data_IF_152778034395
#
_entry.id   IF_152778034395
#
_cell.length_a   1.000
_cell.length_b   1.000
_cell.length_c   1.000
_cell.angle_alpha   90.00
_cell.angle_beta   90.00
_cell.angle_gamma   90.00
#
_symmetry.space_group_name_H-M   'P 1'
#
loop_
_entity.id
_entity.type
_entity.pdbx_description
1 polymer ?
#
# COMPACT_ATOMS: atom_id res chain seq x y z
N UNK A 1 -3.74 -29.87 2.31
CA UNK A 1 -4.09 -30.45 4.06
C UNK A 1 -5.23 -30.26 3.95
N UNK A 2 -6.22 -31.21 4.25
CA UNK A 2 -7.72 -31.78 4.80
C UNK A 2 -8.59 -31.31 4.18
N UNK A 3 -9.27 -31.56 2.77
CA UNK A 3 -10.64 -31.07 2.44
C UNK A 3 -11.75 -31.98 3.21
N UNK A 4 -12.66 -31.43 3.75
CA UNK A 4 -12.97 -32.06 4.49
C UNK A 4 -14.80 -31.73 3.66
N UNK A 5 -14.70 -32.31 2.46
CA UNK A 5 -16.17 -32.86 2.07
C UNK A 5 -17.34 -33.51 1.95
N UNK A 6 -18.21 -33.13 3.55
CA UNK A 6 -19.03 -34.38 3.72
C UNK A 6 -19.78 -34.24 2.47
N UNK A 7 -20.15 -34.97 2.33
CA UNK A 7 -20.82 -35.84 1.29
C UNK A 7 -21.69 -36.75 1.25
N UNK A 8 -22.84 -36.17 1.49
CA UNK A 8 -23.97 -36.22 2.75
C UNK A 8 -24.30 -37.62 1.11
N UNK A 9 -24.01 -38.64 0.94
CA UNK A 9 -24.78 -39.68 0.77
C UNK A 9 -24.37 -41.25 1.19
N UNK A 10 -25.58 -41.71 2.02
CA UNK A 10 -26.50 -42.72 2.04
C UNK A 10 -27.15 -42.61 2.84
N UNK A 11 -28.60 -42.36 2.74
CA UNK A 11 -29.84 -43.03 2.64
C UNK A 11 -30.70 -43.31 1.59
N UNK A 12 -30.45 -43.60 0.75
CA UNK A 12 -30.76 -44.31 -0.71
C UNK A 12 -31.30 -45.91 0.06
N UNK A 13 -32.51 -45.81 0.66
CA UNK A 13 -33.53 -47.12 0.70
C UNK A 13 -34.72 -46.53 0.26
N UNK A 14 -34.89 -46.83 -1.22
CA UNK A 14 -35.87 -47.35 -2.05
C UNK A 14 -37.26 -47.90 -1.06
N UNK A 15 -38.11 -46.95 -1.85
CA UNK A 15 -39.42 -47.86 -2.22
C UNK A 15 -40.64 -48.41 -1.25
N UNK A 16 -41.28 -47.94 -0.37
CA UNK A 16 -43.07 -48.54 -0.61
C UNK A 16 -43.82 -47.37 -0.30
N UNK A 17 -44.83 -46.87 -1.02
CA UNK A 17 -45.91 -46.48 -0.83
C UNK A 17 -47.17 -47.14 0.23
N UNK A 18 -47.50 -46.41 1.46
CA UNK A 18 -48.83 -47.24 1.97
C UNK A 18 -47.86 -48.18 3.18
N UNK A 19 -48.00 -47.60 3.97
CA UNK A 19 -47.25 -48.55 5.27
C UNK A 19 -46.84 -47.17 6.60
N UNK A 20 -48.02 -47.09 6.94
CA UNK A 20 -47.63 -45.90 8.45
C UNK A 20 -46.96 -46.60 9.32
N UNK A 21 -45.93 -46.30 9.50
CA UNK A 21 -45.67 -46.14 11.05
C UNK A 21 -46.40 -45.75 12.22
N UNK A 22 -46.72 -46.68 12.70
CA UNK A 22 -47.82 -46.04 14.08
C UNK A 22 -46.97 -44.73 14.45
N UNK A 23 -48.02 -43.68 14.39
CA UNK A 23 -47.51 -42.64 15.11
C UNK A 23 -47.17 -42.99 16.75
N UNK A 24 -45.88 -42.60 16.78
CA UNK A 24 -45.89 -42.77 18.59
C UNK A 24 -47.46 -42.55 19.46
N UNK A 25 -47.41 -43.44 20.17
CA UNK A 25 -48.22 -43.48 21.17
C UNK A 25 -48.65 -41.84 21.90
N UNK A 26 -49.60 -41.33 21.82
CA UNK A 26 -50.41 -39.92 22.39
C UNK A 26 -50.30 -40.30 23.46
N UNK A 27 -49.93 -39.61 24.56
CA UNK A 27 -50.63 -39.35 25.83
C UNK A 27 -51.98 -39.64 25.74
N UNK A 28 -53.04 -38.68 24.92
CA UNK A 28 -54.26 -39.29 24.79
C UNK A 28 -54.84 -40.71 24.40
N UNK A 29 -53.98 -41.13 23.32
CA UNK A 29 -53.72 -42.90 23.15
C UNK A 29 -53.70 -43.63 24.19
N UNK A 30 -53.01 -43.67 24.97
CA UNK A 30 -52.48 -44.33 26.46
C UNK A 30 -53.77 -44.24 27.17
N UNK A 31 -54.17 -42.69 27.31
CA UNK A 31 -55.64 -42.85 28.68
C UNK A 31 -57.22 -43.14 27.65
N UNK A 32 -57.75 -43.51 26.81
CA UNK A 32 -58.33 -44.00 25.80
C UNK A 32 -58.05 -45.36 25.14
N UNK A 33 -57.21 -45.75 25.88
CA UNK A 33 -57.08 -47.19 25.58
C UNK A 33 -58.00 -48.48 27.04
N UNK A 34 -58.83 -48.53 25.85
CA UNK A 34 -59.68 -50.00 26.51
C UNK A 34 -59.27 -51.15 26.94
N UNK A 35 -58.72 -52.02 28.20
CA UNK A 35 -58.61 -53.34 27.55
C UNK A 35 -59.76 -54.31 28.15
N UNK A 36 -59.43 -55.68 27.17
CA UNK A 36 -60.56 -56.43 27.59
C UNK A 36 -60.47 -57.34 28.84
N UNK A 37 -61.14 -57.51 29.48
CA UNK A 37 -61.48 -58.34 30.27
C UNK A 37 -61.65 -59.87 30.60
N UNK A 38 -60.81 -60.64 30.84
CA UNK A 38 -60.88 -62.24 30.97
C UNK A 38 -61.04 -62.71 33.01
N UNK A 39 -61.16 -63.82 32.80
CA UNK A 39 -61.18 -64.33 33.89
C UNK A 39 -60.11 -64.63 34.94
N UNK A 40 -58.99 -64.24 34.52
CA UNK A 40 -58.03 -64.14 35.06
C UNK A 40 -57.03 -63.01 34.24
N UNK A 41 -56.89 -61.80 34.79
CA UNK A 41 -56.66 -60.49 34.42
C UNK A 41 -55.55 -59.63 35.23
N UNK A 42 -55.45 -58.50 35.32
CA UNK A 42 -54.30 -57.56 36.46
C UNK A 42 -55.61 -57.19 36.76
N UNK A 43 -55.09 -56.11 38.14
CA UNK A 43 -56.21 -55.45 38.63
C UNK A 43 -56.29 -54.12 38.16
N UNK A 44 -57.83 -54.01 37.60
CA UNK A 44 -58.08 -52.07 36.67
C UNK A 44 -57.53 -51.37 37.28
N UNK A 45 -57.66 -50.79 38.74
CA UNK A 45 -57.35 -50.06 39.47
C UNK A 45 -55.48 -49.75 39.45
N UNK A 46 -54.89 -51.03 39.80
CA UNK A 46 -53.49 -51.04 39.92
C UNK A 46 -52.96 -50.39 38.35
N UNK A 47 -53.94 -51.25 37.32
CA UNK A 47 -53.37 -50.74 35.72
C UNK A 47 -53.78 -49.00 35.42
N UNK A 48 -54.59 -48.89 35.66
CA UNK A 48 -55.27 -47.64 35.56
C UNK A 48 -54.15 -46.59 36.19
N UNK A 49 -53.63 -47.03 37.54
CA UNK A 49 -52.60 -45.73 38.34
C UNK A 49 -51.39 -45.65 37.54
N UNK A 50 -50.66 -46.87 37.27
CA UNK A 50 -49.82 -46.88 36.57
C UNK A 50 -49.75 -46.18 35.33
N UNK A 51 -50.92 -46.43 34.49
CA UNK A 51 -51.21 -45.85 32.77
C UNK A 51 -51.04 -44.10 33.23
N UNK A 52 -51.65 -43.77 34.68
CA UNK A 52 -51.59 -42.51 34.88
C UNK A 52 -50.34 -41.65 34.74
N UNK A 53 -49.35 -42.76 35.39
CA UNK A 53 -48.09 -42.01 35.76
C UNK A 53 -47.08 -41.86 34.55
N UNK A 54 -47.42 -43.29 33.85
CA UNK A 54 -47.05 -43.33 32.84
C UNK A 54 -46.89 -41.99 31.39
N UNK A 55 -48.58 -41.72 31.69
CA UNK A 55 -48.53 -40.48 30.92
C UNK A 55 -48.15 -39.79 31.26
N UNK A 56 -48.14 -39.24 32.54
CA UNK A 56 -46.78 -38.03 33.31
C UNK A 56 -45.90 -37.85 32.59
N UNK A 57 -45.19 -39.17 32.57
CA UNK A 57 -44.10 -38.94 32.60
C UNK A 57 -43.52 -38.87 30.79
N UNK A 58 -44.78 -39.68 30.30
CA UNK A 58 -44.14 -39.12 28.93
C UNK A 58 -45.05 -38.31 28.22
N UNK A 59 -46.04 -37.22 29.05
CA UNK A 59 -45.98 -35.94 28.59
C UNK A 59 -44.68 -35.35 28.90
N UNK A 60 -43.93 -35.26 30.31
CA UNK A 60 -42.76 -34.76 30.11
C UNK A 60 -41.35 -35.12 29.52
N UNK A 61 -41.35 -36.11 28.83
CA UNK A 61 -40.50 -36.53 28.07
C UNK A 61 -40.98 -35.59 26.84
N UNK A 62 -41.81 -35.73 25.93
CA UNK A 62 -42.48 -35.02 24.63
C UNK A 62 -42.02 -33.90 24.93
N UNK A 63 -42.27 -32.71 26.17
CA UNK A 63 -41.76 -31.42 26.32
C UNK A 63 -40.58 -31.19 26.36
N UNK A 64 -40.15 -32.25 27.11
CA UNK A 64 -38.17 -32.00 26.59
C UNK A 64 -37.56 -32.16 25.38
N UNK A 65 -37.98 -33.61 24.77
CA UNK A 65 -37.82 -33.34 23.28
C UNK A 65 -38.46 -32.06 22.57
N UNK A 66 -39.37 -31.73 22.72
CA UNK A 66 -39.84 -29.90 22.11
C UNK A 66 -38.76 -29.37 22.24
N UNK A 67 -38.28 -28.87 23.49
CA UNK A 67 -37.83 -28.17 23.83
C UNK A 67 -35.94 -28.17 23.29
N UNK A 68 -35.42 -29.76 23.82
CA UNK A 68 -34.12 -29.44 23.19
C UNK A 68 -34.69 -29.69 21.75
N UNK A 69 -35.27 -29.73 21.43
CA UNK A 69 -35.16 -29.48 19.21
C UNK A 69 -34.85 -28.40 19.23
N UNK A 70 -36.14 -27.26 20.14
CA UNK A 70 -35.85 -25.98 19.63
C UNK A 70 -34.43 -25.37 20.04
N UNK A 71 -33.37 -25.70 21.10
CA UNK A 71 -32.49 -25.71 21.18
C UNK A 71 -31.26 -26.04 20.43
N UNK A 72 -31.49 -27.31 19.79
CA UNK A 72 -30.77 -27.44 18.92
C UNK A 72 -30.99 -26.69 17.54
N UNK A 73 -32.28 -26.33 16.98
CA UNK A 73 -32.18 -25.33 15.92
C UNK A 73 -31.34 -23.98 16.58
N UNK A 74 -31.70 -23.26 17.63
CA UNK A 74 -31.27 -21.70 17.80
C UNK A 74 -30.03 -21.88 17.93
N UNK A 75 -29.13 -23.16 18.36
CA UNK A 75 -27.85 -23.40 18.39
C UNK A 75 -26.91 -23.35 17.09
N UNK A 76 -28.20 -23.83 16.08
CA UNK A 76 -27.54 -24.25 14.52
C UNK A 76 -27.61 -22.90 13.68
N UNK A 77 -28.75 -21.94 14.19
CA UNK A 77 -28.84 -20.97 13.61
C UNK A 77 -27.37 -19.91 14.30
N UNK A 78 -27.43 -19.42 14.99
CA UNK A 78 -26.02 -19.01 15.82
C UNK A 78 -24.67 -19.86 15.16
N UNK A 79 -24.26 -21.17 14.97
CA UNK A 79 -23.38 -21.64 14.04
C UNK A 79 -23.44 -21.34 12.60
N UNK A 80 -24.92 -21.52 12.15
CA UNK A 80 -24.53 -20.90 10.68
C UNK A 80 -24.29 -18.93 10.64
N UNK A 81 -24.33 -17.98 11.72
CA UNK A 81 -24.30 -16.98 11.42
C UNK A 81 -22.97 -16.85 12.02
N UNK A 82 -21.65 -17.77 13.29
CA UNK A 82 -20.89 -17.52 13.43
C UNK A 82 -19.67 -17.71 11.69
N UNK A 83 -20.04 -19.38 11.38
CA UNK A 83 -19.58 -19.63 10.02
C UNK A 83 -19.71 -18.37 9.13
N UNK A 84 -20.43 -17.70 8.59
CA UNK A 84 -21.00 -16.68 7.81
C UNK A 84 -20.44 -15.41 8.31
N UNK A 85 -19.77 -14.98 9.68
CA UNK A 85 -19.15 -14.30 10.10
C UNK A 85 -17.56 -14.60 9.87
N UNK A 86 -17.40 -15.95 9.99
CA UNK A 86 -15.66 -16.47 9.44
C UNK A 86 -15.35 -16.40 8.35
N UNK A 87 -16.05 -16.73 7.51
CA UNK A 87 -16.02 -16.69 5.92
C UNK A 87 -15.87 -14.95 5.44
N UNK A 88 -16.78 -14.02 5.77
CA UNK A 88 -16.63 -12.72 5.76
C UNK A 88 -15.70 -12.08 6.30
N UNK A 89 -14.93 -12.47 7.41
CA UNK A 89 -14.14 -11.87 7.91
C UNK A 89 -12.94 -12.47 7.21
N UNK A 90 -12.73 -13.56 7.24
CA UNK A 90 -11.30 -14.26 6.30
C UNK A 90 -11.01 -13.42 4.95
N UNK A 91 -12.25 -13.22 3.89
CA UNK A 91 -12.65 -12.46 3.16
C UNK A 91 -11.88 -10.86 3.12
N UNK A 92 -12.13 -10.97 3.76
CA UNK A 92 -12.07 -9.12 4.66
C UNK A 92 -10.47 -9.04 4.88
N UNK A 93 -9.70 -10.04 5.56
CA UNK A 93 -8.30 -9.99 5.65
C UNK A 93 -7.68 -10.48 4.54
N UNK A 94 -8.05 -10.96 3.33
CA UNK A 94 -7.59 -11.20 2.45
C UNK A 94 -7.98 -10.09 1.32
N UNK A 95 -8.34 -9.24 1.48
CA UNK A 95 -9.07 -8.49 0.78
C UNK A 95 -7.82 -6.98 1.31
N UNK A 96 -7.78 -7.07 2.39
CA UNK A 96 -6.84 -5.75 3.32
C UNK A 96 -5.70 -6.36 3.10
N UNK A 97 -5.22 -7.90 3.29
CA UNK A 97 -3.92 -7.85 3.03
C UNK A 97 -3.32 -7.49 1.67
N UNK A 98 -3.80 -7.51 0.17
CA UNK A 98 -3.78 -7.67 -1.03
C UNK A 98 -4.09 -5.78 -1.43
N UNK A 99 -4.51 -5.25 -1.15
CA UNK A 99 -4.81 -4.16 -0.70
C UNK A 99 -3.06 -3.32 -0.30
N UNK A 100 -2.94 -3.72 0.81
CA UNK A 100 -1.80 -3.88 1.39
C UNK A 100 -0.46 -3.85 0.66
N UNK A 101 -0.14 -4.79 0.01
CA UNK A 101 0.42 -5.03 -0.91
C UNK A 101 0.66 -4.88 -2.06
N UNK A 102 -0.69 -3.99 -2.74
CA UNK A 102 -0.60 -3.45 -3.64
C UNK A 102 -0.14 -1.81 -3.41
N UNK A 103 -0.06 -0.74 -2.76
CA UNK A 103 0.14 0.14 -1.89
C UNK A 103 1.50 0.18 -1.86
N UNK A 104 1.83 -0.97 -1.10
CA UNK A 104 3.82 -0.86 -0.99
C UNK A 104 4.07 -1.40 -1.87
N UNK A 105 3.67 -2.16 -3.20
CA UNK A 105 4.42 -2.14 -4.94
C UNK A 105 4.12 -0.90 -5.16
N UNK A 106 3.31 0.09 -5.29
CA UNK A 106 3.00 1.63 -5.98
C UNK A 106 3.83 2.49 -5.42
N UNK A 107 3.95 2.78 -4.33
CA UNK A 107 5.01 3.04 -3.30
C UNK A 107 6.39 2.95 -3.71
N UNK A 108 6.88 1.66 -3.65
CA UNK A 108 8.43 1.44 -4.27
C UNK A 108 8.87 1.64 -5.20
N UNK A 109 8.15 1.47 -6.34
CA UNK A 109 7.70 1.82 -7.97
C UNK A 109 7.86 3.27 -8.40
N UNK A 110 7.22 4.19 -7.28
CA UNK A 110 6.96 5.42 -7.22
C UNK A 110 8.19 6.10 -6.71
N UNK A 111 9.05 5.51 -6.07
CA UNK A 111 10.04 5.67 -4.90
C UNK A 111 11.56 5.20 -5.96
N UNK A 112 11.55 4.49 -6.81
CA UNK A 112 12.41 4.23 -7.34
C UNK A 112 12.67 5.03 -8.99
N UNK A 113 11.42 5.41 -9.61
CA UNK A 113 10.88 6.50 -10.19
C UNK A 113 11.39 7.67 -10.13
N UNK A 114 10.98 8.53 -8.59
CA UNK A 114 11.85 9.59 -8.39
C UNK A 114 13.27 9.62 -7.98
N UNK A 115 14.02 8.60 -7.40
CA UNK A 115 15.35 8.07 -7.17
C UNK A 115 15.83 8.84 -8.69
N UNK A 116 15.16 7.73 -9.83
CA UNK A 116 16.18 7.38 -11.15
C UNK A 116 15.71 8.92 -11.61
N UNK A 117 14.81 9.72 -12.14
CA UNK A 117 14.77 10.68 -12.46
C UNK A 117 15.55 12.22 -11.45
N UNK A 118 15.79 11.90 -9.95
CA UNK A 118 16.37 13.09 -9.46
C UNK A 118 17.83 12.95 -9.92
N UNK A 119 18.77 10.97 -9.84
CA UNK A 119 20.10 11.04 -10.47
C UNK A 119 20.05 11.71 -12.04
N UNK A 120 19.03 11.51 -12.87
CA UNK A 120 19.05 11.99 -14.50
C UNK A 120 19.22 13.56 -14.21
N UNK A 121 18.61 14.24 -13.56
CA UNK A 121 18.87 15.68 -13.51
C UNK A 121 19.36 16.11 -12.68
N UNK A 122 20.33 15.63 -11.91
CA UNK A 122 21.53 15.49 -11.10
C UNK A 122 22.73 15.52 -12.27
N UNK A 123 22.82 14.85 -12.52
CA UNK A 123 23.47 14.52 -13.84
C UNK A 123 23.49 15.52 -15.07
N UNK A 124 22.67 16.24 -15.13
CA UNK A 124 22.22 17.03 -16.76
C UNK A 124 22.61 18.37 -15.75
N UNK A 125 22.23 18.65 -14.52
CA UNK A 125 23.03 19.95 -13.69
C UNK A 125 24.83 20.20 -13.29
N UNK A 126 25.37 18.86 -13.31
CA UNK A 126 26.63 18.55 -13.63
C UNK A 126 27.24 18.88 -14.98
N UNK A 127 26.34 18.43 -15.48
CA UNK A 127 27.38 18.40 -17.15
C UNK A 127 26.89 19.88 -17.57
N UNK A 128 25.95 20.27 -17.66
CA UNK A 128 25.42 21.92 -17.57
C UNK A 128 26.72 22.83 -17.13
N UNK A 129 26.79 22.34 -16.20
CA UNK A 129 27.69 23.32 -15.11
C UNK A 129 29.08 22.94 -15.55
N UNK A 130 29.39 21.89 -16.04
CA UNK A 130 30.92 21.69 -15.99
C UNK A 130 30.83 22.20 -17.91
N UNK A 131 30.20 22.35 -18.45
CA UNK A 131 30.30 22.93 -19.53
C UNK A 131 30.54 24.15 -19.66
N UNK A 132 29.44 24.83 -18.80
CA UNK A 132 30.20 26.54 -18.00
C UNK A 132 31.00 26.62 -17.80
N UNK A 133 31.50 25.73 -17.01
CA UNK A 133 32.97 26.05 -16.13
C UNK A 133 34.10 26.19 -17.09
N UNK A 134 34.37 25.37 -18.33
CA UNK A 134 34.98 25.36 -19.53
C UNK A 134 35.01 26.50 -19.90
N UNK A 135 33.89 26.94 -20.35
CA UNK A 135 33.61 28.03 -21.53
C UNK A 135 34.47 28.78 -20.74
N UNK A 136 33.83 29.04 -19.62
CA UNK A 136 34.72 30.75 -19.05
C UNK A 136 35.85 30.31 -18.62
N UNK A 137 36.51 29.23 -18.12
CA UNK A 137 37.84 29.17 -18.15
C UNK A 137 38.76 29.59 -19.87
N UNK A 138 37.95 28.96 -20.99
CA UNK A 138 38.33 29.40 -22.32
C UNK A 138 38.63 30.41 -21.99
N UNK A 139 37.62 31.61 -21.87
CA UNK A 139 36.92 32.94 -22.21
C UNK A 139 38.26 33.71 -21.49
N UNK A 140 38.74 33.51 -20.26
CA UNK A 140 39.21 34.09 -19.20
C UNK A 140 41.13 33.71 -20.18
N UNK A 141 41.08 32.65 -20.56
CA UNK A 141 42.66 32.30 -21.19
C UNK A 141 42.96 33.33 -22.46
N UNK A 142 41.54 33.12 -23.15
CA UNK A 142 42.04 34.43 -24.55
C UNK A 142 41.85 35.75 -23.89
N UNK A 143 40.87 36.05 -22.71
CA UNK A 143 41.29 37.47 -22.05
C UNK A 143 42.32 37.89 -22.02
N UNK A 144 43.46 37.07 -20.84
CA UNK A 144 44.96 37.01 -20.23
C UNK A 144 45.61 37.33 -21.67
N UNK A 145 45.09 36.46 -22.68
CA UNK A 145 46.21 36.69 -24.34
C UNK A 145 45.82 37.68 -24.60
N UNK A 146 45.00 38.50 -24.89
CA UNK A 146 44.51 39.54 -25.38
C UNK A 146 45.38 40.27 -24.30
N UNK A 147 44.73 40.99 -23.38
CA UNK A 147 45.71 41.87 -22.40
C UNK A 147 47.12 41.44 -22.10
N UNK A 148 47.92 40.47 -22.34
CA UNK A 148 49.26 40.93 -22.77
C UNK A 148 50.04 41.13 -24.51
N UNK A 149 48.81 40.98 -25.15
CA UNK A 149 49.32 41.56 -26.37
C UNK A 149 49.18 42.95 -26.33
N UNK A 150 47.88 43.25 -25.59
CA UNK A 150 48.37 45.24 -25.77
C UNK A 150 48.75 45.57 -24.52
N UNK A 151 49.00 44.66 -23.65
CA UNK A 151 50.38 45.37 -23.14
C UNK A 151 51.68 45.83 -23.44
N UNK A 152 52.37 44.32 -24.29
CA UNK A 152 53.10 44.32 -25.53
C UNK A 152 53.15 45.85 -26.43
N UNK A 153 52.10 45.92 -26.82
CA UNK A 153 51.58 46.75 -27.94
C UNK A 153 51.83 48.06 -27.38
N UNK A 154 51.69 48.47 -26.20
CA UNK A 154 50.99 49.77 -24.98
C UNK A 154 52.44 50.16 -24.37
N UNK A 155 53.19 49.04 -24.40
CA UNK A 155 55.18 49.50 -23.85
C UNK A 155 55.53 49.76 -25.34
N UNK A 156 55.51 49.05 -26.18
CA UNK A 156 56.23 49.61 -28.16
C UNK A 156 56.27 51.02 -28.29
N UNK A 157 54.75 51.32 -27.83
CA UNK A 157 54.06 52.72 -28.10
C UNK A 157 55.00 53.64 -27.18
N UNK A 158 54.95 53.48 -26.10
CA UNK A 158 55.74 54.40 -24.94
C UNK A 158 57.30 54.74 -25.84
N UNK A 159 57.68 52.72 -25.64
CA UNK A 159 59.45 53.12 -25.74
C UNK A 159 59.61 53.98 -27.02
N UNK A 160 58.62 53.74 -27.97
CA UNK A 160 58.46 54.79 -29.15
C UNK A 160 58.97 56.55 -29.25
N UNK A 161 57.51 56.37 -28.02
CA UNK A 161 57.41 58.16 -27.83
C UNK A 161 58.51 58.55 -26.72
N UNK A 162 59.29 57.46 -25.97
CA UNK A 162 60.24 58.12 -25.61
C UNK A 162 61.78 58.15 -26.41
N UNK A 163 62.10 57.40 -27.35
CA UNK A 163 63.17 57.33 -28.26
C UNK A 163 63.09 58.85 -28.75
N UNK A 164 61.72 59.37 -29.22
CA UNK A 164 61.32 60.67 -29.95
C UNK A 164 61.56 61.97 -28.95
N UNK A 165 61.71 61.66 -28.15
CA UNK A 165 61.89 63.03 -26.62
C UNK A 165 63.14 62.92 -27.12
N UNK A 166 63.95 61.82 -26.25
CA UNK A 166 65.32 61.46 -26.36
C UNK A 166 66.16 61.59 -28.15
N UNK A 167 65.78 61.90 -28.77
CA UNK A 167 66.55 62.49 -30.20
C UNK A 167 67.11 63.84 -30.06
N UNK A 168 67.95 64.15 -29.86
CA UNK A 168 68.71 65.43 -29.59
C UNK A 168 68.19 67.05 -30.26
N UNK A 169 66.99 66.53 -30.93
CA UNK A 169 66.19 67.57 -31.72
C UNK A 169 65.49 68.73 -30.75
N UNK A 170 65.47 68.24 -29.56
CA UNK A 170 64.75 69.42 -28.37
C UNK A 170 66.24 70.08 -27.65
N UNK A 171 67.19 69.26 -27.44
CA UNK A 171 68.41 69.96 -26.84
C UNK A 171 69.20 71.16 -27.96
N UNK A 172 68.64 70.79 -29.07
CA UNK A 172 68.75 72.03 -30.28
C UNK A 172 67.97 72.93 -30.72
N UNK A 173 66.73 72.84 -30.24
CA UNK A 173 65.92 73.89 -30.10
C UNK A 173 66.07 75.17 -29.11
N UNK A 174 66.53 74.40 -27.88
CA UNK A 174 66.80 75.04 -26.29
C UNK A 174 67.93 75.65 -26.43
N UNK A 175 69.08 75.17 -26.92
CA UNK A 175 70.31 76.01 -27.21
C UNK A 175 69.97 76.95 -28.26
N UNK A 176 69.27 76.81 -29.27
CA UNK A 176 68.96 78.23 -30.20
C UNK A 176 68.05 79.34 -29.67
N UNK A 177 67.14 78.70 -28.99
CA UNK A 177 66.45 79.78 -28.26
C UNK A 177 67.49 80.54 -27.11
N UNK A 178 67.97 79.46 -26.57
CA UNK A 178 69.14 80.46 -25.67
C UNK A 178 70.01 81.55 -26.22
N UNK A 179 70.61 81.04 -27.68
CA UNK A 179 71.53 82.05 -28.33
C UNK A 179 70.32 83.52 -28.84
N UNK A 180 69.76 83.08 -29.20
CA UNK A 180 68.27 84.07 -29.56
C UNK A 180 67.92 85.51 -28.46
N UNK A 181 67.94 84.60 -26.99
CA UNK A 181 67.43 85.52 -25.99
C UNK A 181 68.90 86.44 -25.48
N UNK A 182 69.94 86.26 -25.83
CA UNK A 182 71.35 86.90 -25.53
C UNK A 182 71.51 87.83 -26.69
N UNK A 183 71.21 87.70 -27.71
CA UNK A 183 71.11 88.48 -28.48
C UNK A 183 70.02 89.84 -28.80
N UNK A 184 69.06 89.39 -27.83
CA UNK A 184 68.13 90.51 -27.85
C UNK A 184 68.17 91.43 -26.35
N UNK A 185 69.48 91.16 -25.98
CA UNK A 185 70.07 92.39 -24.06
C UNK A 185 70.71 93.49 -25.08
N UNK A 186 71.13 92.89 -25.98
CA UNK A 186 71.99 94.57 -26.95
C UNK A 186 71.13 95.08 -28.27
N UNK A 187 70.90 96.15 -27.71
CA UNK A 187 70.06 97.11 -28.64
C UNK A 187 68.56 97.46 -28.53
#
# INVERSE_FOLDING_TARGET
MSNWDITNDRLTTRTNPTGGAPMPLTPLDIHNKEFGRRLRGYDEDEVNEFLDQVIKDYEALIRENKDLQNQILNLQEKLNHFANIEETLSKTIIVAQEAADEVRGNAKKEAQLIIKEAEKNADRIVNDSMMKSRKVSLEVEELKKQASIYRTRFRTLVEAQLELLAQDGWDKLENASSSLSLEGSNY
#
